data_IF_860482875458
#
_entry.id   IF_860482875458
#
_cell.length_a   1.000
_cell.length_b   1.000
_cell.length_c   1.000
_cell.angle_alpha   90.00
_cell.angle_beta   90.00
_cell.angle_gamma   90.00
#
_symmetry.space_group_name_H-M   'P 1'
#
loop_
_entity.id
_entity.type
_entity.pdbx_description
1 polymer ?
#
# COMPACT_ATOMS: atom_id res chain seq x y z
N UNK A 1 2.93 8.92 2.23
CA UNK A 1 1.35 8.88 2.96
C UNK A 1 1.24 8.86 4.70
N UNK A 2 2.11 7.82 5.13
CA UNK A 2 1.88 7.69 6.23
C UNK A 2 1.66 8.76 7.44
N UNK A 3 2.59 10.00 7.34
CA UNK A 3 2.85 11.21 7.85
C UNK A 3 1.24 11.73 8.17
N UNK A 4 0.32 11.74 6.49
CA UNK A 4 -0.21 12.42 6.47
C UNK A 4 -2.04 11.40 7.21
N UNK A 5 -1.83 10.48 7.08
CA UNK A 5 -3.29 9.71 7.61
C UNK A 5 -3.36 10.18 9.15
N UNK A 6 -2.85 11.24 10.27
CA UNK A 6 -3.71 12.02 10.85
C UNK A 6 -4.61 13.21 10.77
N UNK A 7 -3.96 13.71 9.78
CA UNK A 7 -4.15 14.87 9.40
C UNK A 7 -5.52 14.39 8.38
N UNK A 8 -5.26 13.39 7.80
CA UNK A 8 -6.69 12.93 6.82
C UNK A 8 -7.66 12.42 7.92
N UNK A 9 -7.37 11.87 9.01
CA UNK A 9 -8.42 11.01 9.88
C UNK A 9 -8.73 12.86 10.79
N UNK A 10 -8.26 13.65 10.86
CA UNK A 10 -8.49 14.65 11.69
C UNK A 10 -9.74 15.66 10.60
N UNK A 11 -9.23 15.72 9.80
CA UNK A 11 -10.57 16.22 8.29
C UNK A 11 -12.07 15.23 8.39
N UNK A 12 -11.57 13.97 8.24
CA UNK A 12 -12.65 12.96 8.59
C UNK A 12 -13.40 12.86 9.71
N UNK A 13 -13.04 13.30 10.63
CA UNK A 13 -13.78 13.55 11.85
C UNK A 13 -14.53 14.39 11.84
N UNK A 14 -14.33 15.78 11.52
CA UNK A 14 -14.97 16.99 11.03
C UNK A 14 -15.98 16.73 10.31
N UNK A 15 -16.23 15.76 9.47
CA UNK A 15 -17.06 15.42 8.94
C UNK A 15 -18.37 13.93 8.72
N UNK A 16 -17.96 13.50 10.10
CA UNK A 16 -18.32 12.48 10.47
C UNK A 16 -20.27 12.24 10.75
N UNK A 17 -20.76 11.70 10.08
CA UNK A 17 -22.10 11.57 10.62
C UNK A 17 -23.26 13.07 9.43
N UNK A 18 -22.82 13.18 8.81
CA UNK A 18 -23.05 13.90 7.72
C UNK A 18 -23.86 13.44 6.55
N UNK A 19 -25.01 13.60 6.38
CA UNK A 19 -25.72 12.95 5.63
C UNK A 19 -25.87 13.15 4.16
N UNK A 20 -26.08 14.67 4.35
CA UNK A 20 -25.56 15.39 2.90
C UNK A 20 -24.53 15.44 1.92
N UNK A 21 -24.98 15.09 0.57
CA UNK A 21 -23.91 14.61 -0.41
C UNK A 21 -23.19 15.71 -0.68
N UNK A 22 -23.44 17.16 -0.72
CA UNK A 22 -23.00 18.06 -0.86
C UNK A 22 -21.47 18.41 0.46
N UNK A 23 -21.80 18.00 1.64
CA UNK A 23 -20.74 18.31 2.56
C UNK A 23 -19.38 16.98 2.09
N UNK A 24 -19.87 15.59 1.50
CA UNK A 24 -19.37 14.39 1.15
C UNK A 24 -18.14 15.37 0.64
N UNK A 25 -18.72 15.81 -0.79
CA UNK A 25 -17.95 15.94 -1.97
C UNK A 25 -16.42 17.26 -0.92
N UNK A 26 -16.84 18.02 -0.13
CA UNK A 26 -16.32 19.33 0.64
C UNK A 26 -15.15 18.31 1.08
N UNK A 27 -15.46 17.17 1.97
CA UNK A 27 -14.46 16.53 2.54
C UNK A 27 -13.48 16.08 1.18
N UNK A 28 -14.14 15.33 0.02
CA UNK A 28 -13.19 14.71 -0.85
C UNK A 28 -12.09 15.94 -1.24
N UNK A 29 -12.84 17.28 -1.20
CA UNK A 29 -11.65 18.46 -1.95
C UNK A 29 -10.62 18.77 -1.28
N UNK A 30 -11.06 18.27 0.54
CA UNK A 30 -9.85 19.08 1.07
C UNK A 30 -9.43 17.92 1.80
N UNK A 31 -9.79 16.80 1.30
CA UNK A 31 -8.49 15.90 1.53
C UNK A 31 -7.80 15.77 0.56
N UNK A 32 -7.98 16.07 -1.22
CA UNK A 32 -7.25 16.62 -2.35
C UNK A 32 -6.56 17.48 -2.16
N UNK A 33 -6.94 18.92 -1.71
CA UNK A 33 -5.98 19.61 -1.28
C UNK A 33 -5.31 19.48 -0.15
N UNK A 34 -5.02 18.91 0.64
CA UNK A 34 -3.88 18.49 1.70
C UNK A 34 -3.21 17.88 1.20
N UNK A 35 -3.46 16.74 -0.13
CA UNK A 35 -2.21 15.97 -0.87
C UNK A 35 -1.73 17.00 -2.07
N UNK A 36 -2.32 17.86 -2.73
CA UNK A 36 -1.49 18.69 -3.48
C UNK A 36 -0.53 19.99 -2.30
N UNK A 37 -0.95 20.17 -1.23
CA UNK A 37 -0.05 20.75 -0.03
C UNK A 37 0.86 20.26 0.14
N UNK A 38 0.88 18.73 0.10
CA UNK A 38 2.26 17.82 0.73
C UNK A 38 2.40 17.30 -0.64
N UNK A 39 2.11 17.59 -1.46
CA UNK A 39 3.16 16.91 -2.98
C UNK A 39 2.88 15.64 -3.13
N UNK A 40 1.92 15.15 -2.63
CA UNK A 40 1.87 13.11 -2.60
C UNK A 40 0.59 13.07 -3.63
N UNK A 41 0.85 12.28 -4.74
CA UNK A 41 -0.16 11.71 -5.29
C UNK A 41 -0.98 10.28 -4.95
N UNK A 42 -2.28 10.61 -4.52
CA UNK A 42 -3.18 9.61 -4.63
C UNK A 42 -2.83 8.24 -5.99
N UNK A 43 -2.43 8.80 -6.83
CA UNK A 43 -2.33 7.67 -7.78
C UNK A 43 -1.09 6.55 -7.24
N UNK A 44 0.14 6.90 -6.86
CA UNK A 44 1.11 6.38 -6.67
C UNK A 44 1.39 4.47 -6.09
N UNK A 45 0.06 4.27 -5.81
CA UNK A 45 -0.43 2.63 -4.98
C UNK A 45 -0.88 2.16 -6.12
N UNK A 46 -1.26 2.60 -7.33
CA UNK A 46 -1.45 2.05 -8.63
C UNK A 46 -0.54 2.35 -10.07
N UNK A 47 0.22 2.99 -9.96
CA UNK A 47 1.64 2.98 -10.73
C UNK A 47 2.23 1.33 -11.00
N UNK A 48 3.05 1.02 -10.12
CA UNK A 48 3.30 -0.36 -9.88
C UNK A 48 2.57 -1.25 -10.66
N UNK A 49 0.82 -1.37 -10.92
CA UNK A 49 0.26 -2.34 -11.34
C UNK A 49 0.34 -2.10 -13.09
N UNK A 50 0.08 -0.65 -13.40
CA UNK A 50 0.57 -0.28 -14.39
C UNK A 50 1.43 -0.44 -15.12
N UNK A 51 3.08 -0.68 -14.39
CA UNK A 51 3.99 -0.70 -15.00
C UNK A 51 4.27 -2.20 -15.08
N UNK A 52 3.73 -3.01 -14.57
CA UNK A 52 3.52 -4.91 -14.23
C UNK A 52 2.59 -5.15 -15.63
N UNK A 53 1.98 -4.32 -16.28
CA UNK A 53 0.98 -5.10 -17.13
C UNK A 53 1.71 -5.74 -18.87
N UNK A 54 2.76 -4.85 -18.85
CA UNK A 54 3.30 -5.05 -20.08
C UNK A 54 4.00 -6.70 -19.58
N UNK A 55 4.67 -6.83 -18.71
CA UNK A 55 5.42 -8.12 -18.05
C UNK A 55 4.11 -8.93 -18.42
N UNK A 56 3.02 -8.99 -17.44
CA UNK A 56 2.02 -10.13 -17.60
C UNK A 56 2.51 -10.63 -18.89
N UNK A 57 1.63 -9.65 -19.74
CA UNK A 57 1.20 -9.97 -21.25
C UNK A 57 2.38 -10.74 -22.14
N UNK A 58 3.38 -10.28 -21.67
CA UNK A 58 4.96 -10.79 -22.44
C UNK A 58 4.90 -12.57 -22.20
N UNK A 59 4.57 -12.10 -20.55
CA UNK A 59 4.71 -13.83 -20.08
C UNK A 59 3.92 -14.70 -20.23
N UNK A 60 2.83 -14.34 -20.75
CA UNK A 60 1.67 -14.62 -20.83
C UNK A 60 1.36 -15.29 -22.70
N UNK A 61 2.19 -14.10 -23.59
CA UNK A 61 2.41 -14.62 -24.27
C UNK A 61 3.07 -16.08 -25.00
N UNK A 62 4.67 -15.57 -24.07
CA UNK A 62 5.75 -16.39 -24.13
C UNK A 62 4.99 -17.38 -24.00
N UNK A 63 4.59 -18.20 -22.98
CA UNK A 63 3.99 -19.19 -22.08
C UNK A 63 3.07 -20.06 -23.26
N UNK A 64 2.00 -18.90 -24.19
CA UNK A 64 1.11 -19.20 -24.69
C UNK A 64 1.16 -19.83 -26.16
N UNK A 65 2.59 -19.23 -26.54
CA UNK A 65 3.16 -19.61 -28.34
C UNK A 65 4.02 -20.90 -27.76
N UNK A 66 4.88 -21.05 -26.90
CA UNK A 66 5.92 -22.08 -26.07
C UNK A 66 5.20 -23.66 -26.48
N UNK A 67 5.61 -24.22 -27.68
CA UNK A 67 5.07 -25.80 -27.45
C UNK A 67 5.65 -26.46 -26.25
N UNK A 68 6.95 -25.73 -26.07
CA UNK A 68 7.71 -26.85 -24.67
C UNK A 68 6.55 -26.77 -23.75
N UNK A 69 5.93 -25.96 -23.24
CA UNK A 69 5.55 -25.58 -22.43
C UNK A 69 3.73 -26.46 -21.93
N UNK A 70 3.37 -26.74 -23.23
CA UNK A 70 2.47 -28.18 -23.59
C UNK A 70 3.05 -29.47 -22.41
N UNK A 71 2.36 -30.43 -21.57
CA UNK A 71 3.26 -31.21 -20.95
C UNK A 71 4.72 -31.31 -20.88
N UNK A 72 5.08 -29.91 -19.70
CA UNK A 72 6.24 -29.38 -19.22
C UNK A 72 5.65 -29.80 -17.49
N UNK A 73 6.13 -31.12 -16.99
CA UNK A 73 6.16 -31.22 -15.54
C UNK A 73 6.88 -30.33 -14.82
N UNK A 74 6.06 -28.91 -14.06
CA UNK A 74 7.56 -28.58 -13.06
C UNK A 74 7.51 -29.31 -11.67
N UNK A 75 6.54 -29.50 -10.90
CA UNK A 75 6.83 -30.32 -9.23
C UNK A 75 5.56 -30.75 -8.99
N UNK A 76 5.80 -31.53 -7.95
CA UNK A 76 4.75 -31.97 -6.79
C UNK A 76 3.26 -32.33 -8.25
N UNK A 77 2.15 -32.15 -7.91
CA UNK A 77 1.00 -32.47 -8.55
C UNK A 77 0.82 -31.45 -10.22
N UNK A 78 1.77 -30.83 -10.54
CA UNK A 78 1.63 -29.50 -11.48
C UNK A 78 2.31 -31.14 -12.97
N UNK A 79 1.57 -31.69 -13.53
CA UNK A 79 1.78 -31.85 -14.75
C UNK A 79 1.66 -31.19 -16.12
N UNK A 80 1.15 -30.01 -16.45
CA UNK A 80 1.10 -29.40 -17.59
C UNK A 80 0.83 -27.98 -16.98
N UNK A 81 2.07 -26.93 -17.37
CA UNK A 81 2.10 -25.54 -17.10
C UNK A 81 1.54 -24.56 -17.76
N UNK A 82 0.97 -25.14 -19.08
CA UNK A 82 -0.25 -24.22 -19.58
C UNK A 82 -1.50 -24.86 -19.57
N UNK A 83 -2.26 -25.58 -18.88
CA UNK A 83 -3.27 -26.01 -18.40
C UNK A 83 -3.57 -25.43 -17.05
N UNK A 84 -4.85 -25.21 -16.80
CA UNK A 84 -5.78 -24.93 -15.12
C UNK A 84 -4.59 -26.09 -14.28
N UNK A 85 -4.66 -25.17 -13.11
CA UNK A 85 -4.43 -25.95 -11.64
C UNK A 85 -5.23 -27.23 -11.32
N UNK A 86 -5.46 -28.64 -11.96
CA UNK A 86 -6.66 -29.36 -11.73
C UNK A 86 -7.42 -29.56 -10.19
N UNK A 87 -6.06 -28.86 -9.14
CA UNK A 87 -6.33 -29.54 -7.72
C UNK A 87 -6.52 -27.96 -7.00
N UNK A 88 -6.48 -26.66 -7.99
CA UNK A 88 -6.92 -25.55 -7.54
C UNK A 88 -5.78 -25.09 -6.19
N UNK A 89 -5.00 -25.85 -6.25
CA UNK A 89 -3.82 -25.38 -4.74
C UNK A 89 -3.42 -24.34 -4.96
N UNK A 90 -2.26 -23.94 -6.35
CA UNK A 90 -1.91 -22.85 -6.45
C UNK A 90 -2.46 -21.56 -6.91
N UNK A 91 -3.93 -21.33 -6.96
CA UNK A 91 -4.42 -20.12 -7.39
C UNK A 91 -4.95 -20.07 -5.71
N UNK A 92 -5.04 -20.88 -4.67
CA UNK A 92 -5.21 -20.74 -3.19
C UNK A 92 -4.14 -20.52 -2.26
N UNK A 93 -2.89 -21.02 -2.65
CA UNK A 93 -1.84 -20.71 -2.07
C UNK A 93 -1.42 -18.96 -2.16
N UNK A 94 -1.62 -19.04 -3.77
CA UNK A 94 -1.04 -17.59 -4.10
C UNK A 94 -2.16 -16.18 -3.47
N UNK A 95 -3.49 -16.58 -3.58
CA UNK A 95 -4.33 -15.68 -2.82
C UNK A 95 -4.12 -16.14 -0.90
N UNK A 96 -3.75 -16.47 -0.55
CA UNK A 96 -3.02 -16.52 0.92
C UNK A 96 -1.54 -16.01 1.05
N UNK A 97 -0.96 -15.37 0.00
CA UNK A 97 0.23 -15.15 0.01
C UNK A 97 -0.19 -13.66 -0.58
N UNK A 98 -0.73 -13.23 -1.27
CA UNK A 98 -1.33 -11.43 -1.58
C UNK A 98 -1.91 -11.33 -0.58
N UNK A 99 -2.56 -11.95 0.30
CA UNK A 99 -3.43 -11.75 1.52
C UNK A 99 -2.15 -11.20 2.90
N UNK A 100 -1.42 -12.04 2.70
CA UNK A 100 -0.35 -11.91 3.39
C UNK A 100 0.90 -10.43 3.28
N UNK A 101 1.21 -10.40 2.09
CA UNK A 101 1.53 -9.27 0.90
C UNK A 101 0.79 -7.97 1.92
N UNK A 102 -0.49 -7.96 1.94
CA UNK A 102 -1.35 -6.71 1.49
C UNK A 102 -1.22 -6.48 3.31
N UNK A 103 -1.06 -7.37 4.57
CA UNK A 103 -1.00 -7.58 5.69
C UNK A 103 0.36 -6.68 5.80
N UNK A 104 1.40 -6.72 5.32
CA UNK A 104 2.47 -6.26 5.22
C UNK A 104 2.76 -4.87 4.78
N UNK A 105 1.84 -4.53 3.93
CA UNK A 105 2.00 -3.49 3.52
C UNK A 105 1.23 -2.18 4.03
N UNK A 106 1.89 -1.06 4.01
CA UNK A 106 1.14 0.15 4.65
C UNK A 106 0.15 0.29 4.30
N UNK A 107 -0.90 -0.03 4.79
CA UNK A 107 -2.20 0.39 4.72
C UNK A 107 -2.74 1.99 4.13
N UNK A 108 -2.37 2.67 3.12
CA UNK A 108 -3.00 3.60 2.69
C UNK A 108 -4.05 3.62 1.90
N UNK A 109 -4.86 4.61 2.15
CA UNK A 109 -6.41 4.69 2.36
C UNK A 109 -7.28 5.19 3.06
N UNK A 110 -8.44 5.73 2.97
CA UNK A 110 -9.93 5.63 3.80
C UNK A 110 -10.26 3.82 4.02
N UNK A 111 -11.31 3.96 5.42
CA UNK A 111 -11.56 2.97 5.42
C UNK A 111 -12.34 2.20 4.73
N UNK A 112 -13.13 2.74 3.44
CA UNK A 112 -13.50 1.94 2.59
C UNK A 112 -12.73 1.46 1.40
N UNK A 113 -11.47 2.53 0.90
CA UNK A 113 -10.71 1.33 0.11
C UNK A 113 -9.79 1.02 0.87
N UNK A 114 -9.69 0.42 1.96
CA UNK A 114 -9.08 -0.30 2.69
C UNK A 114 -9.52 -1.71 2.83
N UNK A 115 -10.69 -1.79 2.24
CA UNK A 115 -12.04 -3.01 2.73
C UNK A 115 -11.77 -3.38 1.05
N UNK A 116 -11.71 -2.40 0.46
CA UNK A 116 -11.77 -2.80 -1.06
C UNK A 116 -10.17 -3.50 -1.38
N UNK A 117 -8.96 -2.92 -1.02
CA UNK A 117 -7.71 -3.68 -1.08
C UNK A 117 -7.65 -5.08 -0.17
N UNK A 118 -8.51 -5.23 0.52
CA UNK A 118 -8.32 -6.56 1.78
C UNK A 118 -9.46 -7.72 0.75
N UNK A 119 -10.33 -7.16 0.03
CA UNK A 119 -11.05 -7.82 -0.86
C UNK A 119 -10.56 -8.46 -2.03
N UNK A 120 -9.86 -7.96 -2.73
CA UNK A 120 -9.07 -7.73 -4.18
C UNK A 120 -8.61 -8.81 -4.16
N UNK A 121 -7.30 -9.47 -3.58
CA UNK A 121 -7.14 -11.06 -3.18
C UNK A 121 -7.76 -11.94 -3.69
N UNK A 122 -9.38 -11.74 -2.66
CA UNK A 122 -9.88 -13.09 -2.87
C UNK A 122 -10.73 -12.97 -4.43
N UNK A 123 -10.91 -12.01 -4.91
CA UNK A 123 -11.86 -11.84 -6.02
C UNK A 123 -10.58 -12.42 -7.10
N UNK A 124 -9.35 -11.61 -7.06
CA UNK A 124 -8.09 -12.25 -8.18
C UNK A 124 -8.44 -13.98 -8.19
N UNK A 125 -8.07 -13.87 -6.74
CA UNK A 125 -8.12 -15.98 -6.66
C UNK A 125 -8.88 -16.17 -7.00
N UNK A 126 -10.78 -16.03 -6.91
CA UNK A 126 -11.26 -16.86 -7.95
C UNK A 126 -11.22 -16.75 -9.64
N UNK A 127 -10.43 -15.33 -10.06
CA UNK A 127 -10.27 -15.21 -11.25
C UNK A 127 -9.36 -16.02 -12.04
N UNK A 128 -8.51 -16.15 -11.04
CA UNK A 128 -6.86 -17.09 -11.40
C UNK A 128 -7.48 -18.46 -11.05
N UNK A 129 -8.39 -18.65 -11.03
CA UNK A 129 -8.65 -19.97 -11.14
C UNK A 129 -8.61 -21.09 -12.57
N UNK A 130 -8.95 -20.05 -13.81
CA UNK A 130 -9.58 -20.43 -14.95
C UNK A 130 -8.17 -20.48 -15.69
N UNK A 131 -7.30 -19.32 -15.21
CA UNK A 131 -5.50 -19.43 -15.83
C UNK A 131 -4.81 -20.17 -15.98
N UNK A 132 -3.74 -20.63 -17.21
CA UNK A 132 -2.84 -21.49 -16.71
C UNK A 132 -1.36 -21.30 -15.39
N UNK A 133 -1.62 -22.68 -14.94
CA UNK A 133 -0.79 -23.10 -14.09
C UNK A 133 0.67 -22.49 -14.01
N UNK A 134 1.06 -22.29 -14.92
CA UNK A 134 2.64 -21.34 -15.15
C UNK A 134 2.14 -20.10 -14.94
N UNK A 135 1.46 -19.23 -15.37
CA UNK A 135 1.03 -18.09 -14.77
C UNK A 135 0.78 -17.53 -13.68
N UNK A 136 0.03 -18.49 -13.04
CA UNK A 136 -0.41 -18.76 -11.53
C UNK A 136 1.11 -18.71 -10.54
N UNK A 137 2.05 -19.56 -10.76
CA UNK A 137 3.22 -19.97 -10.24
C UNK A 137 3.81 -18.67 -10.83
N UNK A 138 4.09 -18.20 -11.44
CA UNK A 138 5.03 -16.96 -11.79
C UNK A 138 4.69 -16.26 -10.50
N UNK A 139 3.72 -15.61 -10.66
CA UNK A 139 2.63 -14.75 -9.46
C UNK A 139 2.89 -15.49 -8.59
N UNK A 140 3.07 -16.25 -8.27
CA UNK A 140 3.13 -17.20 -6.83
C UNK A 140 4.64 -16.62 -6.22
N UNK A 141 5.46 -16.98 -7.26
CA UNK A 141 6.88 -16.48 -6.69
C UNK A 141 7.60 -15.45 -6.64
N UNK A 142 6.78 -13.96 -7.67
CA UNK A 142 6.61 -13.03 -7.63
C UNK A 142 6.13 -12.14 -6.25
N UNK A 143 5.37 -12.49 -5.55
CA UNK A 143 4.48 -12.05 -4.48
C UNK A 143 5.40 -13.11 -3.28
N UNK A 144 5.75 -14.01 -3.36
CA UNK A 144 6.68 -14.85 -2.33
C UNK A 144 7.83 -13.78 -2.48
N UNK A 145 8.79 -13.52 -3.15
CA UNK A 145 10.07 -12.45 -3.57
C UNK A 145 9.48 -11.21 -3.11
N UNK A 146 9.04 -10.36 -3.55
CA UNK A 146 7.72 -9.61 -2.83
C UNK A 146 7.73 -9.41 -1.39
N UNK A 147 7.14 -10.11 -0.89
CA UNK A 147 6.79 -10.49 0.49
C UNK A 147 8.31 -10.16 1.18
N UNK A 148 9.39 -11.31 0.83
CA UNK A 148 10.61 -11.73 1.45
C UNK A 148 11.64 -10.42 1.59
N UNK A 149 11.42 -9.01 -0.02
CA UNK A 149 11.95 -7.81 0.48
C UNK A 149 11.14 -7.12 0.58
N UNK A 150 9.80 -6.65 0.90
CA UNK A 150 9.33 -5.77 1.55
C UNK A 150 9.42 -6.21 3.23
N UNK A 151 9.28 -7.54 3.91
CA UNK A 151 9.73 -7.64 4.80
C UNK A 151 11.47 -7.07 5.54
N UNK A 152 12.22 -7.37 4.13
CA UNK A 152 13.60 -6.58 4.59
C UNK A 152 13.71 -5.12 4.39
N UNK A 153 12.44 -4.66 3.67
CA UNK A 153 12.55 -2.95 3.80
C UNK A 153 12.03 -2.40 4.93
N UNK A 154 11.00 -3.34 5.17
CA UNK A 154 10.10 -2.81 6.68
C UNK A 154 10.86 -3.21 7.93
N UNK A 155 12.15 -3.28 8.16
CA UNK A 155 13.27 -4.24 8.55
C UNK A 155 14.08 -2.76 9.06
N UNK A 156 14.52 -2.35 7.62
CA UNK A 156 15.43 -1.26 7.66
C UNK A 156 14.82 0.37 8.01
N UNK A 157 13.93 0.02 7.48
CA UNK A 157 12.50 0.92 7.83
C UNK A 157 12.48 1.51 9.69
N UNK A 158 12.15 -0.02 9.90
CA UNK A 158 11.90 0.38 11.51
C UNK A 158 13.18 0.30 11.76
N UNK A 159 14.41 0.04 11.67
CA UNK A 159 15.97 0.45 11.78
C UNK A 159 16.30 2.13 12.13
N UNK A 160 16.06 2.27 10.70
CA UNK A 160 15.89 4.05 10.48
C UNK A 160 14.80 4.58 11.14
N UNK A 161 13.91 4.65 11.31
CA UNK A 161 12.98 4.90 12.58
C UNK A 161 13.18 5.22 14.34
N UNK A 162 14.05 3.72 14.26
CA UNK A 162 14.28 3.50 15.41
C UNK A 162 15.65 4.43 15.47
N UNK A 163 16.27 4.70 14.76
CA UNK A 163 17.70 5.76 14.68
C UNK A 163 17.38 7.04 14.72
N UNK A 164 16.41 7.81 13.65
CA UNK A 164 15.70 8.77 14.23
C UNK A 164 15.23 9.18 15.41
N UNK A 165 14.49 8.18 16.40
CA UNK A 165 13.78 8.51 17.68
C UNK A 165 15.03 8.29 18.82
N UNK A 166 16.59 8.04 18.00
CA UNK A 166 17.17 7.54 19.38
C UNK A 166 18.41 8.82 19.16
N UNK A 167 18.46 9.35 17.91
CA UNK A 167 19.02 10.70 17.79
C UNK A 167 18.67 11.68 18.31
N UNK A 168 20.05 12.91 18.96
CA UNK A 168 20.16 13.61 20.21
C UNK A 168 18.95 13.78 20.44
N UNK A 169 18.35 14.11 21.83
CA UNK A 169 17.82 14.79 22.30
C UNK A 169 17.91 16.46 22.43
N UNK A 170 18.47 17.02 21.23
CA UNK A 170 19.40 18.00 21.32
C UNK A 170 18.19 19.17 21.75
N UNK A 171 18.31 19.79 22.59
CA UNK A 171 17.41 20.75 23.66
C UNK A 171 16.72 21.30 22.90
N UNK A 172 14.99 21.14 23.34
CA UNK A 172 14.41 21.94 23.23
C UNK A 172 14.97 23.12 23.96
N UNK A 173 15.68 24.43 23.69
CA UNK A 173 15.83 25.56 24.72
C UNK A 173 14.69 26.12 24.89
N UNK A 174 14.64 25.48 26.34
CA UNK A 174 13.69 26.41 27.02
C UNK A 174 13.46 28.17 26.90
N UNK A 175 12.20 28.21 26.08
CA UNK A 175 12.42 30.10 26.07
C UNK A 175 12.01 30.06 27.95
N UNK A 176 12.42 30.98 28.34
CA UNK A 176 12.61 31.57 29.74
C UNK A 176 10.99 32.08 29.71
N UNK A 177 9.68 31.53 30.31
CA UNK A 177 8.34 32.25 30.61
C UNK A 177 8.98 32.86 31.96
N UNK A 178 8.77 34.33 31.74
CA UNK A 178 8.31 35.09 33.40
C UNK A 178 9.03 36.11 33.69
N UNK A 179 8.62 37.46 33.67
CA UNK A 179 8.61 38.57 33.68
C UNK A 179 8.04 39.93 33.62
N UNK A 180 6.74 39.77 34.17
CA UNK A 180 6.05 40.89 34.29
C UNK A 180 6.26 42.08 35.59
N UNK A 181 6.69 43.02 34.56
CA UNK A 181 7.12 44.21 35.40
C UNK A 181 6.98 45.61 35.03
N UNK A 182 6.38 46.42 35.79
CA UNK A 182 5.43 47.42 34.94
C UNK A 182 7.14 49.09 35.52
N UNK A 183 7.07 49.60 34.54
CA UNK A 183 7.37 50.88 34.72
C UNK A 183 6.75 51.77 33.62
N UNK A 184 5.88 52.51 34.19
CA UNK A 184 5.62 53.78 34.95
C UNK A 184 6.39 54.87 33.63
N UNK A 185 5.10 55.86 32.83
CA UNK A 185 5.43 56.79 32.94
C UNK A 185 6.18 58.08 32.47
N UNK A 186 6.73 59.08 31.76
CA UNK A 186 7.05 60.20 31.57
C UNK A 186 6.93 60.90 30.03
N UNK A 187 6.10 62.11 30.11
CA UNK A 187 5.96 62.84 28.72
C UNK A 187 7.36 63.86 28.94
N UNK A 188 7.24 64.49 27.93
CA UNK A 188 8.11 66.04 28.21
C UNK A 188 9.37 65.45 26.93
N UNK A 189 9.59 66.27 25.99
CA UNK A 189 9.10 67.61 25.56
C UNK A 189 9.25 67.68 23.86
#
# INVERSE_FOLDING_TARGET
>A
MQQLQPQMNAIRAKFKGVKDAQKRQEMNVQVMQLYKDNGVSPLGGCLPMLLQMPVLFGFYAAISVSIISRHAPFMLWIQDLSQKDPYYVLPLSMGAAMYGQQRMSPGTGDPMQQKIFRMMPIMFTFFFLTFPSGLVIYWLVNTVLGIAQQAYVNHQLGAADAIIKKGPTAKQKKRPKGGAGKRKNRGKR
#
